data_IF_677090602187
#
_entry.id   IF_677090602187
#
_cell.length_a   1.000
_cell.length_b   1.000
_cell.length_c   1.000
_cell.angle_alpha   90.00
_cell.angle_beta   90.00
_cell.angle_gamma   90.00
#
_symmetry.space_group_name_H-M   'P 1'
#
loop_
_entity.id
_entity.type
_entity.pdbx_description
1 polymer ?
#
# COMPACT_ATOMS: atom_id res chain seq x y z
N UNK A 1 -3.36 15.17 -10.79
CA UNK A 1 -2.37 13.52 -10.24
C UNK A 1 -1.00 13.25 -9.92
N UNK A 2 -0.53 13.45 -8.97
CA UNK A 2 1.02 12.80 -8.82
C UNK A 2 1.43 11.63 -8.18
N UNK A 3 2.29 10.94 -9.04
CA UNK A 3 2.54 8.92 -8.83
C UNK A 3 3.36 9.80 -7.25
N UNK A 4 3.36 8.82 -6.50
CA UNK A 4 4.01 9.00 -5.00
C UNK A 4 5.25 8.47 -5.20
N UNK A 5 6.61 8.77 -4.77
CA UNK A 5 7.93 8.28 -4.98
C UNK A 5 7.73 6.54 -4.91
N UNK A 6 8.65 5.99 -5.41
CA UNK A 6 9.04 4.80 -5.33
C UNK A 6 10.33 4.99 -5.29
N UNK A 7 10.58 3.74 -4.72
CA UNK A 7 11.90 2.86 -4.28
C UNK A 7 12.36 1.69 -5.45
N UNK A 8 13.02 2.01 -6.57
CA UNK A 8 13.56 1.04 -7.66
C UNK A 8 13.28 0.00 -7.01
N UNK A 9 14.08 -0.44 -6.16
CA UNK A 9 14.43 -1.82 -5.45
C UNK A 9 13.24 -2.41 -4.69
N UNK A 10 12.36 -1.69 -4.49
CA UNK A 10 10.79 -2.00 -3.69
C UNK A 10 9.89 -3.59 -3.91
N UNK A 11 9.75 -4.62 -3.14
CA UNK A 11 8.95 -5.81 -3.79
C UNK A 11 7.43 -4.87 -3.98
N UNK A 12 6.77 -4.00 -3.57
CA UNK A 12 5.86 -3.48 -3.77
C UNK A 12 5.57 -2.82 -5.70
N UNK A 13 6.23 -1.38 -5.56
CA UNK A 13 6.58 -0.24 -6.16
C UNK A 13 7.70 -0.08 -6.93
N UNK A 14 8.44 -1.16 -6.77
CA UNK A 14 9.87 -1.13 -7.62
C UNK A 14 9.89 -1.71 -8.48
N UNK A 15 10.19 -0.29 -9.76
CA UNK A 15 10.09 -1.12 -11.39
C UNK A 15 11.34 -2.06 -11.62
N UNK A 16 12.35 -1.87 -10.45
CA UNK A 16 14.11 -3.01 -11.27
C UNK A 16 13.30 -4.46 -10.14
N UNK A 17 12.49 -4.60 -9.56
CA UNK A 17 12.49 -5.85 -8.53
C UNK A 17 11.58 -6.46 -9.83
N UNK A 18 12.39 -7.47 -10.27
CA UNK A 18 12.09 -8.59 -11.08
C UNK A 18 10.80 -9.90 -10.67
N UNK A 19 10.94 -9.75 -9.40
CA UNK A 19 10.15 -10.64 -8.17
C UNK A 19 8.68 -9.77 -8.11
N UNK A 20 8.99 -8.34 -7.90
CA UNK A 20 7.76 -7.18 -7.03
C UNK A 20 6.62 -7.62 -8.21
N UNK A 21 5.47 -6.80 -7.39
CA UNK A 21 4.29 -6.75 -8.08
C UNK A 21 4.35 -5.34 -8.96
N UNK A 22 5.57 -4.21 -8.91
CA UNK A 22 5.58 -3.23 -9.74
C UNK A 22 4.56 -2.57 -9.55
N UNK A 23 3.56 -2.26 -8.64
CA UNK A 23 2.41 -1.80 -8.21
C UNK A 23 2.64 -0.13 -8.26
N UNK A 24 1.70 0.88 -8.83
CA UNK A 24 2.04 2.19 -9.34
C UNK A 24 0.83 3.09 -8.32
N UNK A 25 1.26 3.50 -7.62
CA UNK A 25 0.56 4.49 -6.52
C UNK A 25 0.61 6.04 -6.94
N UNK A 26 -0.58 6.46 -6.43
CA UNK A 26 -1.10 7.86 -7.05
C UNK A 26 -1.81 8.81 -5.74
N UNK A 27 -1.51 9.83 -6.17
CA UNK A 27 -2.48 10.68 -4.67
C UNK A 27 -3.30 11.59 -5.37
N UNK A 28 -4.02 11.82 -5.25
CA UNK A 28 -5.37 12.85 -5.31
C UNK A 28 -5.62 14.17 -4.91
N UNK A 29 -4.73 13.99 -3.50
CA UNK A 29 -4.94 15.68 -2.69
C UNK A 29 -5.63 15.20 -0.80
N UNK A 30 -6.20 13.95 -1.73
CA UNK A 30 -6.91 13.24 -0.30
C UNK A 30 -6.28 11.92 0.28
N UNK A 31 -6.61 11.25 -0.75
CA UNK A 31 -6.20 9.80 -0.88
C UNK A 31 -5.14 9.42 -1.66
N UNK A 32 -4.45 8.33 -1.34
CA UNK A 32 -3.79 7.75 -2.25
C UNK A 32 -4.26 5.92 -2.72
N UNK A 33 -3.80 5.80 -4.34
CA UNK A 33 -4.85 4.84 -4.78
C UNK A 33 -3.45 4.26 -5.67
N UNK A 34 -4.17 2.34 -5.88
CA UNK A 34 -3.46 1.96 -7.02
C UNK A 34 -4.55 0.83 -7.83
N UNK A 35 -4.32 0.54 -8.68
CA UNK A 35 -5.41 -0.40 -9.41
C UNK A 35 -4.39 -1.69 -10.07
N UNK A 36 -4.90 -2.50 -9.73
CA UNK A 36 -4.38 -4.14 -9.88
C UNK A 36 -5.05 -4.94 -10.50
N UNK A 37 -4.43 -5.98 -11.42
CA UNK A 37 -5.21 -7.43 -11.31
C UNK A 37 -4.41 -8.35 -10.77
N UNK A 38 -5.51 -9.18 -10.08
CA UNK A 38 -5.17 -10.40 -9.44
C UNK A 38 -4.33 -10.75 -9.96
N UNK A 39 -3.15 -10.95 -10.36
CA UNK A 39 -2.31 -11.74 -10.95
C UNK A 39 -2.01 -13.38 -10.07
N UNK A 40 -1.88 -14.71 -10.80
CA UNK A 40 -2.15 -15.99 -10.80
C UNK A 40 -0.60 -16.02 -9.74
N UNK A 41 0.06 -15.34 -9.91
CA UNK A 41 1.78 -15.78 -9.49
C UNK A 41 1.47 -15.45 -8.03
N UNK A 42 1.02 -14.92 -7.33
CA UNK A 42 0.54 -14.71 -6.24
C UNK A 42 -1.02 -15.25 -5.74
N UNK A 43 -1.09 -16.29 -6.31
CA UNK A 43 -2.17 -17.25 -5.79
C UNK A 43 -2.24 -17.59 -4.27
N UNK A 44 -2.95 -17.65 -3.11
CA UNK A 44 -2.56 -18.19 -2.31
C UNK A 44 -3.40 -20.11 -2.34
N UNK A 45 -4.54 -19.28 -2.56
CA UNK A 45 -5.25 -21.08 -2.46
C UNK A 45 -5.74 -21.06 -4.14
N UNK A 46 -5.71 -22.38 -4.53
CA UNK A 46 -6.58 -22.55 -5.44
C UNK A 46 -7.30 -21.39 -6.10
N UNK A 47 -7.36 -20.75 -7.36
CA UNK A 47 -8.10 -19.48 -7.87
C UNK A 47 -8.53 -18.30 -6.47
N UNK A 48 -7.70 -18.42 -5.49
CA UNK A 48 -7.99 -17.18 -5.01
C UNK A 48 -6.54 -16.57 -4.26
N UNK A 49 -6.46 -15.30 -4.63
CA UNK A 49 -5.59 -14.16 -4.21
C UNK A 49 -4.69 -14.43 -3.06
N UNK A 50 -3.08 -14.30 -2.76
CA UNK A 50 -3.33 -14.50 -1.40
C UNK A 50 -3.20 -13.04 -0.10
N UNK A 51 -4.09 -13.40 0.99
CA UNK A 51 -4.32 -12.80 1.83
C UNK A 51 -3.44 -11.97 2.29
N UNK A 52 -2.24 -11.96 2.08
CA UNK A 52 -1.06 -11.53 2.68
C UNK A 52 -0.09 -10.60 1.11
N UNK A 53 -0.85 -10.43 0.32
CA UNK A 53 -0.25 -9.29 -0.53
C UNK A 53 -1.21 -8.68 -0.71
N UNK A 54 -2.99 -8.72 -0.43
CA UNK A 54 -3.70 -7.58 0.08
C UNK A 54 -3.42 -6.99 0.99
N UNK A 55 -3.10 -7.82 2.05
CA UNK A 55 -2.31 -6.68 3.48
C UNK A 55 -1.22 -6.03 2.90
N UNK A 56 -0.28 -6.28 2.05
CA UNK A 56 1.07 -5.71 1.49
C UNK A 56 0.45 -4.25 0.77
N UNK A 57 -0.05 -4.33 -0.06
CA UNK A 57 -0.77 -3.58 -0.91
C UNK A 57 -1.98 -2.63 -0.21
N UNK A 58 -2.41 -2.95 1.13
CA UNK A 58 -3.02 -1.95 1.97
C UNK A 58 -1.92 -1.09 2.45
N UNK A 59 -0.74 -1.92 3.13
CA UNK A 59 0.04 -1.26 3.93
C UNK A 59 0.76 -0.26 2.87
N UNK A 60 1.07 -0.51 1.52
CA UNK A 60 1.92 0.37 0.68
C UNK A 60 1.29 1.26 0.61
N UNK A 61 -0.34 1.15 -0.06
CA UNK A 61 -1.39 2.39 -0.10
C UNK A 61 -1.81 3.64 0.44
N UNK A 62 -1.94 2.98 1.64
CA UNK A 62 -2.10 3.79 3.29
C UNK A 62 -0.25 4.57 3.22
N UNK A 63 0.70 3.92 3.29
CA UNK A 63 1.95 4.37 3.67
C UNK A 63 1.77 6.02 2.71
N UNK A 64 1.72 5.59 1.54
CA UNK A 64 1.86 6.60 -0.07
C UNK A 64 1.12 7.45 0.17
N UNK A 65 -0.02 7.53 1.14
CA UNK A 65 -1.08 8.79 1.69
C UNK A 65 -0.10 9.63 2.53
N UNK A 66 0.71 8.82 3.66
CA UNK A 66 1.63 9.75 4.65
C UNK A 66 3.04 10.04 3.63
N UNK A 67 3.70 9.41 2.89
CA UNK A 67 4.62 9.61 1.85
C UNK A 67 4.35 10.55 1.02
N UNK A 68 3.04 11.29 0.28
CA UNK A 68 2.48 12.48 -0.19
C UNK A 68 2.80 13.62 0.50
N UNK A 69 3.30 13.69 1.67
CA UNK A 69 4.21 14.56 2.32
C UNK A 69 5.53 14.41 2.53
N UNK A 70 6.13 15.92 2.56
CA UNK A 70 7.66 15.65 2.95
C UNK A 70 8.20 15.01 4.03
N UNK A 71 8.05 14.08 5.01
CA UNK A 71 7.98 12.81 5.39
C UNK A 71 8.43 11.66 5.23
N UNK A 72 9.46 11.32 5.86
CA UNK A 72 9.76 9.77 5.62
C UNK A 72 9.25 9.01 6.99
N UNK A 73 8.33 8.04 6.45
CA UNK A 73 7.63 7.39 8.02
C UNK A 73 7.93 5.63 7.54
N UNK A 74 7.56 4.93 8.51
CA UNK A 74 7.80 3.45 8.45
C UNK A 74 6.49 3.06 9.64
N UNK A 75 6.22 1.71 8.84
CA UNK A 75 4.82 1.19 9.56
C UNK A 75 5.41 0.44 10.59
N UNK A 76 4.24 1.38 11.94
CA UNK A 76 4.12 0.56 13.50
C UNK A 76 3.62 -0.51 13.61
N UNK A 77 2.18 -0.64 12.86
CA UNK A 77 0.83 -0.99 13.35
C UNK A 77 0.22 -1.37 11.66
N UNK A 78 -0.13 -2.46 11.36
CA UNK A 78 -1.41 -2.92 10.91
C UNK A 78 -2.59 -4.22 11.16
N UNK A 79 -3.75 -3.71 11.28
CA UNK A 79 -4.52 -4.43 11.30
C UNK A 79 -5.84 -4.43 10.06
N UNK A 80 -5.48 -5.83 9.57
CA UNK A 80 -6.31 -5.76 8.12
C UNK A 80 -7.45 -6.73 8.71
N UNK A 81 -8.89 -6.53 8.14
CA UNK A 81 -9.99 -7.37 8.28
C UNK A 81 -10.24 -7.66 6.37
N UNK A 82 -10.68 -9.23 6.50
CA UNK A 82 -10.93 -9.53 5.35
C UNK A 82 -12.37 -10.01 5.10
N UNK A 83 -12.78 -9.07 4.18
CA UNK A 83 -14.82 -9.54 4.11
C UNK A 83 -15.10 -10.31 3.26
N UNK A 84 -14.51 -10.70 2.03
CA UNK A 84 -14.87 -11.71 1.23
C UNK A 84 -13.35 -11.81 0.62
N UNK A 85 -13.73 -13.07 -0.16
CA UNK A 85 -12.50 -13.29 -1.03
C UNK A 85 -12.54 -13.03 -2.54
N UNK A 86 -10.88 -12.38 -2.90
CA UNK A 86 -10.28 -11.82 -4.34
C UNK A 86 -9.82 -13.36 -4.88
N UNK A 87 -11.13 -13.52 -6.16
CA UNK A 87 -10.57 -14.20 -7.19
C UNK A 87 -9.17 -13.87 -8.15
N UNK A 88 -8.55 -15.06 -8.42
CA UNK A 88 -7.22 -14.59 -9.48
C UNK A 88 -8.31 -14.13 -10.36
N UNK A 89 -7.69 -12.88 -11.19
CA UNK A 89 -8.54 -12.54 -12.33
C UNK A 89 -9.51 -11.10 -12.04
N UNK A 90 -9.75 -11.20 -11.18
CA UNK A 90 -10.75 -9.68 -10.46
C UNK A 90 -9.79 -8.70 -10.65
N UNK A 91 -10.17 -7.38 -11.39
CA UNK A 91 -9.65 -5.83 -10.84
C UNK A 91 -10.18 -5.33 -9.77
N UNK A 92 -8.62 -4.74 -9.09
CA UNK A 92 -9.32 -4.24 -7.69
C UNK A 92 -8.29 -2.76 -7.62
N UNK A 93 -8.92 -2.24 -6.68
CA UNK A 93 -9.06 -0.87 -6.44
C UNK A 93 -8.83 -0.78 -4.94
N UNK A 94 -7.35 -0.16 -4.86
CA UNK A 94 -6.87 0.12 -3.30
C UNK A 94 -6.71 1.45 -3.18
N UNK A 95 -7.11 2.12 -2.03
CA UNK A 95 -7.42 3.30 -1.40
C UNK A 95 -7.03 3.30 -0.10
N UNK A 96 -5.97 4.38 -0.16
CA UNK A 96 -5.43 4.72 1.71
C UNK A 96 -5.62 6.23 1.51
N UNK A 97 -6.23 6.84 2.89
CA UNK A 97 -5.68 8.15 3.26
C UNK A 97 -5.65 8.47 4.81
N UNK A 98 -4.91 9.47 5.20
CA UNK A 98 -4.82 9.49 6.78
C UNK A 98 -6.23 10.34 7.11
N UNK A 99 -6.40 9.67 8.30
CA UNK A 99 -7.27 10.11 9.63
C UNK A 99 -7.17 10.70 10.35
N UNK A 100 -5.83 11.15 10.99
CA UNK A 100 -5.24 12.06 12.15
C UNK A 100 -3.69 11.60 12.08
N UNK A 101 -2.88 12.67 12.97
CA UNK A 101 -1.90 12.51 13.49
C UNK A 101 -1.45 13.25 14.58
N UNK A 102 -0.36 12.65 15.62
CA UNK A 102 -0.44 12.98 17.19
C UNK A 102 1.40 12.82 17.29
N UNK A 103 2.13 14.11 17.21
CA UNK A 103 3.37 14.23 16.62
C UNK A 103 3.89 13.86 15.66
N UNK A 104 4.78 12.71 15.42
CA UNK A 104 5.57 11.79 14.34
C UNK A 104 4.65 10.75 14.01
N UNK A 105 3.41 10.30 14.97
CA UNK A 105 2.55 9.55 14.44
C UNK A 105 1.45 9.97 13.51
N UNK A 106 1.29 8.57 12.33
CA UNK A 106 -0.02 9.35 11.29
C UNK A 106 -1.23 7.89 11.34
N UNK A 107 -2.02 8.55 11.58
CA UNK A 107 -2.84 7.33 11.78
C UNK A 107 -3.85 7.29 10.48
N UNK A 108 -3.97 6.11 9.77
CA UNK A 108 -4.38 5.64 8.55
C UNK A 108 -5.42 4.53 8.52
N UNK A 109 -6.69 4.79 7.44
CA UNK A 109 -6.90 3.80 6.84
C UNK A 109 -7.21 3.41 5.32
N UNK A 110 -7.34 2.43 4.95
CA UNK A 110 -7.17 1.98 3.84
C UNK A 110 -8.35 1.06 3.45
N UNK A 111 -8.56 0.59 2.31
CA UNK A 111 -9.80 -0.72 1.62
C UNK A 111 -9.26 -1.09 0.20
N UNK A 112 -9.67 -2.00 -0.11
CA UNK A 112 -9.83 -2.60 -1.47
C UNK A 112 -11.25 -3.13 -1.96
N UNK A 113 -11.85 -2.72 -3.21
CA UNK A 113 -12.99 -3.28 -3.91
C UNK A 113 -12.88 -3.97 -4.72
N UNK A 114 -13.37 -4.81 -5.32
CA UNK A 114 -13.35 -5.37 -6.51
C UNK A 114 -14.45 -4.24 -7.60
N UNK A 115 -14.12 -4.72 -9.02
CA UNK A 115 -14.44 -3.49 -10.24
C UNK A 115 -16.53 -3.80 -10.03
N UNK A 116 -16.93 -5.18 -9.12
CA UNK A 116 -18.45 -4.66 -8.53
C UNK A 116 -18.48 -3.71 -7.41
N UNK A 117 -17.30 -3.13 -7.13
CA UNK A 117 -17.75 -2.30 -5.73
C UNK A 117 -17.45 -3.10 -4.61
N UNK A 118 -17.61 -4.31 -4.48
CA UNK A 118 -17.55 -5.22 -3.24
C UNK A 118 -16.66 -5.11 -2.48
N UNK A 119 -16.65 -4.77 -1.12
CA UNK A 119 -15.35 -4.62 -0.48
C UNK A 119 -14.88 -6.06 0.07
N UNK A 120 -13.59 -6.31 -0.19
CA UNK A 120 -13.31 -7.19 0.32
C UNK A 120 -12.89 -7.17 1.40
N UNK A 121 -11.21 -5.94 1.61
CA UNK A 121 -10.73 -6.04 2.97
C UNK A 121 -10.88 -4.88 3.50
N UNK A 122 -10.40 -3.92 4.20
CA UNK A 122 -10.33 -2.98 5.09
C UNK A 122 -8.98 -2.98 6.00
N UNK A 123 -8.39 -1.92 6.00
CA UNK A 123 -7.49 -2.19 7.28
C UNK A 123 -7.02 -0.65 8.09
N UNK A 124 -6.81 -0.83 9.01
CA UNK A 124 -6.22 0.54 9.99
C UNK A 124 -4.59 0.38 9.92
N UNK A 125 -3.87 1.49 9.79
CA UNK A 125 -2.48 1.25 9.57
C UNK A 125 -2.35 2.44 10.50
N UNK A 126 -0.84 2.50 11.67
CA UNK A 126 0.03 3.63 12.15
C UNK A 126 1.82 3.41 11.62
N UNK A 127 1.55 4.96 11.06
CA UNK A 127 3.01 5.24 10.16
C UNK A 127 3.72 5.83 11.21
N UNK A 128 5.15 5.75 11.79
CA UNK A 128 5.98 7.03 12.54
C UNK A 128 6.67 7.13 11.83
N UNK A 129 6.85 9.09 11.56
CA UNK A 129 8.31 9.24 10.99
C UNK A 129 9.71 8.97 11.12
N UNK A 130 10.35 8.28 10.53
CA UNK A 130 11.35 8.04 10.08
C UNK A 130 12.35 9.10 11.57
N UNK A 131 13.10 8.61 11.94
CA UNK A 131 14.23 9.06 13.13
C UNK A 131 15.55 9.59 11.99
N UNK A 132 16.09 10.67 12.19
CA UNK A 132 17.45 11.15 11.53
C UNK A 132 18.01 10.25 10.45
N UNK A 133 18.80 9.09 11.61
CA UNK A 133 19.43 7.86 11.28
C UNK A 133 18.97 7.17 10.05
N UNK A 134 17.53 6.64 10.43
CA UNK A 134 16.82 5.93 9.59
C UNK A 134 16.43 6.40 8.47
N UNK A 135 16.00 7.97 7.94
CA UNK A 135 15.32 8.90 7.42
C UNK A 135 17.11 8.66 6.15
N UNK A 136 17.93 8.94 6.37
CA UNK A 136 19.05 9.05 5.78
C UNK A 136 19.29 7.61 4.85
N UNK A 137 19.05 6.42 5.63
CA UNK A 137 19.16 5.13 4.70
C UNK A 137 17.52 4.56 4.03
N UNK A 138 16.80 5.20 4.45
CA UNK A 138 15.71 5.06 3.30
C UNK A 138 15.31 5.84 2.63
N UNK A 139 16.18 7.41 2.59
CA UNK A 139 16.31 8.42 1.14
C UNK A 139 17.00 7.45 0.17
N UNK A 140 18.28 7.04 0.76
CA UNK A 140 19.79 6.50 0.13
C UNK A 140 18.57 5.29 -0.82
N UNK A 141 17.39 4.52 -0.54
CA UNK A 141 16.98 3.89 -1.44
C UNK A 141 15.72 4.18 -2.46
N UNK A 142 16.18 5.65 -2.66
CA UNK A 142 15.43 5.83 -4.11
C UNK A 142 16.02 6.30 -5.01
N UNK A 143 17.65 5.88 -4.96
CA UNK A 143 18.12 5.91 -5.92
C UNK A 143 18.45 4.50 -7.01
#
# INVERSE_FOLDING_TARGET
MKEVVKYPHCFVCGDLNVHGLKAKFFYDGEKAYTELTADQSFEGYRGIYHGGIIATLLDEVMIKAVLAQPVVAVTVELTVRYLAPVNIGDRLMFTGRITGSKGRLYLTEGEVRGNDNTLRATALGKYIEASSDLKKTLESSIE
#
